data_IF_196872478563
#
_entry.id   IF_196872478563
#
_cell.length_a   1.000
_cell.length_b   1.000
_cell.length_c   1.000
_cell.angle_alpha   90.00
_cell.angle_beta   90.00
_cell.angle_gamma   90.00
#
_symmetry.space_group_name_H-M   'P 1'
#
loop_
_entity.id
_entity.type
_entity.pdbx_description
1 polymer ?
#
# COMPACT_ATOMS: atom_id res chain seq x y z
N UNK A 1 12.25 5.31 14.31
CA UNK A 1 10.91 5.17 13.37
C UNK A 1 11.23 6.08 12.62
N UNK A 2 11.02 5.79 10.66
CA UNK A 2 11.28 6.82 10.04
C UNK A 2 10.42 6.95 9.18
N UNK A 3 10.10 7.91 8.44
CA UNK A 3 9.08 8.67 7.53
C UNK A 3 10.10 7.98 6.17
N UNK A 4 9.13 7.23 5.72
CA UNK A 4 9.51 6.64 4.18
C UNK A 4 8.78 7.36 2.73
N UNK A 5 9.71 8.09 1.60
CA UNK A 5 8.69 8.55 0.64
C UNK A 5 7.66 7.52 -0.12
N UNK A 6 6.50 7.78 -0.15
CA UNK A 6 5.00 6.87 -0.66
C UNK A 6 4.56 7.82 -1.93
N UNK A 7 4.41 7.27 -2.72
CA UNK A 7 3.24 7.67 -4.07
C UNK A 7 2.64 6.73 -4.62
N UNK A 8 1.23 7.27 -4.56
CA UNK A 8 -0.16 6.30 -5.29
C UNK A 8 -0.24 7.13 -6.80
N UNK A 9 -0.39 6.72 -7.78
CA UNK A 9 -0.75 7.40 -9.38
C UNK A 9 -2.27 7.26 -9.35
N UNK A 10 -2.93 7.97 -10.17
CA UNK A 10 -4.07 7.92 -10.67
C UNK A 10 -4.55 6.59 -11.79
N UNK A 11 -3.47 6.04 -12.11
CA UNK A 11 -3.61 4.86 -12.81
C UNK A 11 -3.17 3.31 -12.03
N UNK A 12 -3.40 3.54 -10.61
CA UNK A 12 -3.23 2.59 -9.36
C UNK A 12 -1.67 1.95 -9.16
N UNK A 13 -1.17 2.90 -9.50
CA UNK A 13 0.64 2.73 -9.48
C UNK A 13 1.17 2.92 -7.65
N UNK A 14 1.57 2.03 -7.45
CA UNK A 14 2.40 2.23 -6.20
C UNK A 14 3.70 2.44 -6.18
N UNK A 15 4.39 3.39 -5.72
CA UNK A 15 6.07 3.86 -5.36
C UNK A 15 6.76 3.89 -3.75
N UNK A 16 7.17 3.44 -3.11
CA UNK A 16 8.31 3.65 -2.32
C UNK A 16 9.62 3.48 -2.04
N UNK A 17 10.14 4.57 -1.08
CA UNK A 17 11.42 4.43 -1.14
C UNK A 17 12.20 3.23 -0.37
N UNK A 18 13.76 2.98 -0.37
CA UNK A 18 14.27 2.41 0.55
C UNK A 18 15.02 2.70 1.15
N UNK A 19 15.02 1.86 2.30
CA UNK A 19 15.19 1.82 3.89
C UNK A 19 16.24 1.30 4.63
N UNK A 20 17.84 1.62 4.92
CA UNK A 20 18.02 1.03 5.35
C UNK A 20 18.41 -0.11 6.50
N UNK A 21 18.66 -1.10 6.61
CA UNK A 21 18.52 -2.25 7.40
C UNK A 21 17.14 -2.97 7.60
N UNK A 22 15.97 -2.42 6.30
CA UNK A 22 14.94 -3.04 6.22
C UNK A 22 14.94 -4.57 5.06
N UNK A 23 14.06 -5.54 5.90
CA UNK A 23 13.77 -6.55 5.06
C UNK A 23 12.50 -7.46 4.66
N UNK A 24 11.33 -6.40 4.99
CA UNK A 24 10.39 -6.67 4.64
C UNK A 24 9.26 -4.93 4.29
N UNK A 25 8.88 -5.11 3.22
CA UNK A 25 7.72 -4.03 3.63
C UNK A 25 6.36 -4.74 2.96
N UNK A 26 5.53 -3.94 3.82
CA UNK A 26 4.71 -4.44 4.21
C UNK A 26 3.28 -3.48 3.75
N UNK A 27 2.75 -3.62 2.22
CA UNK A 27 1.87 -3.04 1.54
C UNK A 27 0.47 -3.28 2.17
N UNK A 28 -0.56 -2.67 2.29
CA UNK A 28 -1.78 -2.60 3.22
C UNK A 28 -2.52 -1.63 2.50
N UNK A 29 -4.00 -2.53 2.07
CA UNK A 29 -4.99 -1.79 1.62
C UNK A 29 -6.37 -2.01 2.13
N UNK A 30 -6.30 -1.21 2.82
CA UNK A 30 -8.23 -1.31 3.58
C UNK A 30 -9.24 -0.48 2.98
N UNK A 31 -10.21 -1.02 3.53
CA UNK A 31 -11.75 -0.62 2.86
C UNK A 31 -11.92 0.36 3.80
N UNK A 32 -12.14 1.55 3.44
CA UNK A 32 -12.57 2.47 4.58
C UNK A 32 -13.75 2.80 5.26
N UNK A 33 -14.45 2.17 4.63
CA UNK A 33 -15.93 2.06 5.35
C UNK A 33 -16.06 0.92 6.21
N UNK A 34 -15.52 -0.39 5.94
CA UNK A 34 -15.45 -2.31 6.50
C UNK A 34 -14.49 -2.18 7.39
N UNK A 35 -13.15 -1.23 7.63
CA UNK A 35 -11.61 -1.26 8.03
C UNK A 35 -11.55 -2.69 7.79
N UNK A 36 -11.84 -3.88 6.79
CA UNK A 36 -11.33 -4.64 6.16
C UNK A 36 -10.35 -4.67 5.28
N UNK A 37 -9.45 -5.56 5.76
CA UNK A 37 -8.14 -5.59 4.29
C UNK A 37 -8.63 -5.99 3.40
N UNK A 38 -8.46 -5.35 1.94
CA UNK A 38 -8.46 -5.80 0.52
C UNK A 38 -7.29 -6.45 0.45
N UNK A 39 -5.83 -6.21 0.69
CA UNK A 39 -4.53 -6.40 0.73
C UNK A 39 -3.57 -6.02 1.91
N UNK A 40 -2.70 -7.20 1.91
CA UNK A 40 -1.90 -7.21 2.65
C UNK A 40 -0.28 -7.80 1.95
N UNK A 41 0.49 -7.23 1.14
CA UNK A 41 1.40 -7.82 0.22
C UNK A 41 2.69 -7.27 0.92
N UNK A 42 3.80 -8.26 1.39
CA UNK A 42 5.13 -7.94 1.40
C UNK A 42 5.88 -8.12 0.38
N UNK A 43 7.38 -7.23 0.48
CA UNK A 43 8.33 -6.72 -0.56
C UNK A 43 9.47 -6.96 0.59
N UNK A 44 10.86 -7.16 -0.27
CA UNK A 44 12.23 -7.06 0.09
C UNK A 44 12.86 -6.01 0.17
N UNK A 45 12.39 -5.02 -1.11
CA UNK A 45 13.18 -4.00 -1.16
C UNK A 45 12.21 -2.84 -1.51
N UNK A 46 12.49 -1.50 -1.84
CA UNK A 46 12.21 -0.63 -2.56
C UNK A 46 11.10 -0.83 -3.66
N UNK A 47 10.33 -0.18 -4.47
CA UNK A 47 9.55 -0.41 -5.58
C UNK A 47 9.10 0.96 -6.29
N UNK A 48 9.51 1.19 -7.38
CA UNK A 48 9.03 1.82 -8.28
C UNK A 48 8.06 0.89 -9.69
N UNK A 49 6.95 1.27 -9.37
CA UNK A 49 5.99 1.09 -10.07
C UNK A 49 5.01 -0.26 -9.60
N UNK A 50 4.54 -0.88 -8.39
CA UNK A 50 3.81 -1.41 -7.89
C UNK A 50 2.19 -1.43 -8.68
N UNK A 51 1.60 -1.82 -9.52
CA UNK A 51 0.61 -1.71 -9.99
C UNK A 51 -0.42 -2.29 -9.06
N UNK A 52 -1.58 -2.26 -8.39
CA UNK A 52 -2.74 -2.57 -7.45
C UNK A 52 -3.44 -3.49 -8.56
N UNK A 53 -3.00 -4.86 -8.02
CA UNK A 53 -3.96 -5.62 -8.96
C UNK A 53 -5.90 -5.06 -8.27
N UNK A 54 -7.03 -5.58 -9.18
CA UNK A 54 -8.01 -5.67 -9.03
C UNK A 54 -8.59 -7.01 -8.77
N UNK A 55 -7.86 -8.19 -8.40
CA UNK A 55 -8.16 -9.02 -8.03
C UNK A 55 -7.17 -9.55 -7.02
N UNK A 56 -7.11 -10.07 -5.63
CA UNK A 56 -6.22 -10.31 -4.97
C UNK A 56 -6.86 -11.53 -3.90
N UNK A 57 -6.17 -12.46 -3.57
CA UNK A 57 -6.01 -13.59 -3.11
C UNK A 57 -7.49 -14.45 -3.53
N UNK A 58 -8.45 -14.28 -4.88
CA UNK A 58 -9.39 -14.28 -4.79
C UNK A 58 -10.43 -13.39 -4.69
N UNK A 59 -10.51 -12.38 -3.54
CA UNK A 59 -11.32 -11.20 -3.95
C UNK A 59 -11.17 -9.94 -4.65
N UNK A 60 -12.38 -10.04 -5.69
CA UNK A 60 -12.43 -8.58 -6.21
C UNK A 60 -12.29 -7.39 -5.47
N UNK A 61 -11.54 -6.10 -5.98
CA UNK A 61 -11.88 -4.64 -5.24
C UNK A 61 -13.03 -4.15 -5.61
N UNK A 62 -13.54 -3.95 -4.87
CA UNK A 62 -15.10 -3.62 -5.28
C UNK A 62 -14.75 -1.87 -5.16
N UNK A 63 -16.04 -1.35 -5.79
CA UNK A 63 -16.42 0.19 -5.96
C UNK A 63 -16.35 0.59 -4.54
N UNK A 64 -15.39 1.77 -4.32
CA UNK A 64 -15.29 2.45 -2.59
C UNK A 64 -13.80 3.17 -2.62
N UNK A 65 -13.91 3.92 -1.44
CA UNK A 65 -12.43 4.44 -0.81
C UNK A 65 -11.39 3.24 0.29
N UNK A 66 -10.75 3.55 -0.02
CA UNK A 66 -9.31 2.98 0.27
C UNK A 66 -8.28 3.17 1.15
N UNK A 67 -7.96 2.98 2.21
CA UNK A 67 -6.51 3.04 2.31
C UNK A 67 -5.52 2.34 2.41
N UNK A 68 -4.30 3.29 1.81
CA UNK A 68 -3.36 2.45 1.41
C UNK A 68 -2.08 3.24 2.17
N UNK A 69 -1.37 2.55 2.88
CA UNK A 69 0.02 2.69 3.91
C UNK A 69 1.19 1.13 3.64
N UNK A 70 1.76 1.65 4.02
CA UNK A 70 3.35 0.61 3.84
C UNK A 70 3.93 0.79 5.72
N UNK A 71 4.04 -0.25 5.97
CA UNK A 71 5.09 -0.89 7.11
C UNK A 71 6.11 -1.16 7.06
N UNK A 72 7.31 -1.11 7.64
CA UNK A 72 8.63 -1.52 7.04
C UNK A 72 9.37 -2.38 8.32
N UNK A 73 9.36 -3.10 8.01
CA UNK A 73 10.58 -4.29 9.18
C UNK A 73 11.72 -4.71 9.26
N UNK A 74 12.43 -4.59 9.98
CA UNK A 74 14.00 -5.15 10.24
C UNK A 74 13.44 -6.58 9.73
N UNK A 75 15.37 -7.47 10.84
CA UNK A 75 15.11 -8.98 10.67
C UNK A 75 14.39 -9.23 11.74
N UNK A 76 14.30 -9.00 13.12
CA UNK A 76 14.06 -8.73 14.01
C UNK A 76 12.60 -8.58 13.87
N UNK A 77 11.53 -8.15 13.22
CA UNK A 77 10.54 -7.79 12.95
C UNK A 77 9.67 -6.68 13.50
N UNK A 78 11.05 -5.63 14.08
CA UNK A 78 10.14 -4.36 14.93
C UNK A 78 9.90 -3.60 13.32
N UNK A 79 9.25 -2.84 13.81
CA UNK A 79 8.90 -1.86 12.50
C UNK A 79 9.73 -0.22 13.21
N UNK A 80 10.75 -0.46 11.51
CA UNK A 80 11.77 0.57 11.50
C UNK A 80 11.18 1.74 10.63
N UNK A 81 10.42 1.63 9.86
CA UNK A 81 9.87 2.47 9.30
C UNK A 81 8.36 2.40 8.84
N UNK A 82 7.37 3.68 8.58
CA UNK A 82 5.85 4.08 7.78
C UNK A 82 5.88 4.73 6.95
N UNK A 83 5.07 4.57 5.89
CA UNK A 83 4.73 5.94 4.91
C UNK A 83 3.67 6.04 5.98
N UNK A 84 2.80 7.77 4.86
CA UNK A 84 1.55 8.35 4.97
C UNK A 84 0.29 7.62 4.79
N UNK A 85 -0.19 7.46 4.88
CA UNK A 85 -1.56 6.63 4.37
C UNK A 85 -2.48 7.27 3.00
N UNK A 86 -2.48 7.10 2.53
CA UNK A 86 -2.96 7.65 0.49
C UNK A 86 -4.23 7.11 0.70
N UNK A 87 -5.29 8.10 0.66
CA UNK A 87 -6.63 7.53 0.19
C UNK A 87 -6.79 7.60 -1.23
N UNK A 88 -7.78 6.02 -1.53
CA UNK A 88 -7.98 6.42 -3.53
C UNK A 88 -9.48 5.79 -3.43
N UNK A 89 -10.04 6.52 -3.89
CA UNK A 89 -11.37 6.07 -4.51
C UNK A 89 -10.84 4.81 -6.00
N UNK A 90 -11.85 3.81 -5.63
CA UNK A 90 -11.94 2.74 -7.19
C UNK A 90 -13.13 2.96 -7.78
N UNK A 91 -13.60 3.82 -8.52
CA UNK A 91 -14.54 3.95 -9.53
C UNK A 91 -15.53 2.52 -10.22
N UNK A 92 -14.76 1.19 -10.32
CA UNK A 92 -14.94 -0.20 -10.66
C UNK A 92 -14.17 -0.27 -12.07
N UNK A 93 -13.32 0.59 -12.22
CA UNK A 93 -12.34 0.84 -13.71
C UNK A 93 -11.07 1.41 -13.45
N UNK A 94 -11.14 2.96 -12.66
CA UNK A 94 -9.85 3.66 -12.33
C UNK A 94 -9.77 4.07 -10.91
N UNK A 95 -8.62 4.16 -10.81
CA UNK A 95 -8.33 4.79 -9.33
C UNK A 95 -7.88 6.29 -9.09
N UNK A 96 -8.40 6.88 -8.02
CA UNK A 96 -8.42 8.38 -8.16
C UNK A 96 -7.85 8.93 -6.20
N UNK A 97 -6.78 9.21 -6.77
CA UNK A 97 -6.29 9.63 -5.21
C UNK A 97 -7.27 11.08 -4.71
N UNK A 98 -7.53 10.70 -3.50
CA UNK A 98 -8.80 11.79 -2.75
C UNK A 98 -8.16 12.32 -1.85
N UNK A 99 -7.21 12.09 -1.55
CA UNK A 99 -6.22 13.28 -0.37
C UNK A 99 -4.98 13.81 -0.23
#
# INVERSE_FOLDING_TARGET
>A
MQRVSFSLSTDGVVSWGSVPNAVRYELNILNKRTDEYYMMQGFRSGNTGYRIPTTYDGQKLEKGVYSCFMIIKDTGASTIGWTETIEFYYDGSQFRVIN
#
